data_IF_633567191289
#
_entry.id   IF_633567191289
#
_cell.length_a   1.000
_cell.length_b   1.000
_cell.length_c   1.000
_cell.angle_alpha   90.00
_cell.angle_beta   90.00
_cell.angle_gamma   90.00
#
_symmetry.space_group_name_H-M   'P 1'
#
loop_
_entity.id
_entity.type
_entity.pdbx_description
1 polymer ?
#
# COMPACT_ATOMS: atom_id res chain seq x y z
N UNK A 1 15.51 56.73 58.55
CA UNK A 1 15.00 56.85 56.74
C UNK A 1 16.32 56.29 56.06
N UNK A 2 17.78 56.51 56.41
CA UNK A 2 18.88 56.14 55.20
C UNK A 2 18.85 54.60 55.98
N UNK A 3 18.34 54.21 56.98
CA UNK A 3 18.51 52.40 56.96
C UNK A 3 17.68 51.53 56.01
N UNK A 4 16.13 52.38 55.70
CA UNK A 4 15.25 51.74 55.08
C UNK A 4 15.59 52.01 53.77
N UNK A 5 16.69 53.07 53.08
CA UNK A 5 16.80 53.06 51.75
C UNK A 5 17.58 52.21 51.57
N UNK A 6 18.71 51.85 52.60
CA UNK A 6 19.92 51.17 52.29
C UNK A 6 19.53 49.38 52.35
N UNK A 7 18.93 49.16 53.03
CA UNK A 7 17.64 47.87 52.51
C UNK A 7 17.07 47.35 51.51
N UNK A 8 16.38 48.60 50.99
CA UNK A 8 15.89 48.29 50.04
C UNK A 8 16.76 48.39 48.67
N UNK A 9 17.66 49.28 48.62
CA UNK A 9 18.74 49.09 47.59
C UNK A 9 19.43 48.07 47.45
N UNK A 10 19.92 47.24 48.80
CA UNK A 10 20.39 45.91 48.95
C UNK A 10 19.41 44.84 47.97
N UNK A 11 17.99 44.47 48.61
CA UNK A 11 16.84 44.01 48.35
C UNK A 11 16.92 44.04 46.94
N UNK A 12 16.78 45.49 46.08
CA UNK A 12 16.77 45.33 45.03
C UNK A 12 17.75 44.46 44.00
N UNK A 13 19.50 45.09 44.50
CA UNK A 13 19.97 44.89 44.13
C UNK A 13 20.44 43.08 44.07
N UNK A 14 20.18 42.32 45.21
CA UNK A 14 19.92 40.82 45.26
C UNK A 14 18.89 40.31 44.73
N UNK A 15 17.86 41.17 44.25
CA UNK A 15 16.76 40.34 43.36
C UNK A 15 17.30 40.69 42.07
N UNK A 16 17.82 41.67 41.08
CA UNK A 16 18.12 42.08 40.18
C UNK A 16 19.16 40.79 39.76
N UNK A 17 20.65 40.34 41.33
CA UNK A 17 21.56 39.82 40.91
C UNK A 17 21.14 38.17 40.24
N UNK A 18 19.74 37.76 41.88
CA UNK A 18 18.98 36.82 41.58
C UNK A 18 18.36 36.27 39.83
N UNK A 19 17.81 37.44 39.40
CA UNK A 19 16.95 37.58 37.93
C UNK A 19 18.46 36.94 36.74
N UNK A 20 19.05 38.25 37.54
CA UNK A 20 20.49 37.56 36.01
C UNK A 20 21.16 36.48 36.32
N UNK A 21 21.13 35.57 37.06
CA UNK A 21 22.13 34.63 37.14
C UNK A 21 20.89 33.61 36.88
N UNK A 22 19.19 33.70 37.25
CA UNK A 22 18.41 32.70 36.62
C UNK A 22 18.09 32.53 35.09
N UNK A 23 18.10 34.22 34.42
CA UNK A 23 18.15 34.00 32.84
C UNK A 23 19.29 33.62 32.46
N UNK A 24 20.26 33.73 33.07
CA UNK A 24 21.68 32.68 32.78
C UNK A 24 21.98 31.57 32.48
N UNK A 25 21.27 31.10 33.57
CA UNK A 25 21.23 29.70 33.84
C UNK A 25 19.73 29.05 32.37
N UNK A 26 19.20 29.84 32.62
CA UNK A 26 17.91 29.18 31.48
C UNK A 26 18.25 29.17 30.18
N UNK A 27 19.32 30.68 29.56
CA UNK A 27 19.85 30.24 28.64
C UNK A 27 20.59 29.78 28.25
N UNK A 28 21.75 28.96 29.17
CA UNK A 28 22.64 27.97 29.05
C UNK A 28 21.49 26.52 28.61
N UNK A 29 20.62 26.04 30.10
CA UNK A 29 20.39 25.02 29.54
C UNK A 29 19.31 24.72 28.72
N UNK A 30 18.74 26.08 27.75
CA UNK A 30 17.92 25.87 26.24
C UNK A 30 19.47 25.56 25.48
N UNK A 31 20.51 25.99 25.34
CA UNK A 31 21.49 26.15 24.47
C UNK A 31 21.83 24.81 24.88
N UNK A 32 22.01 23.70 25.97
CA UNK A 32 22.13 22.82 25.59
C UNK A 32 21.16 21.79 25.23
N UNK A 33 19.96 21.90 25.52
CA UNK A 33 19.13 20.92 25.00
C UNK A 33 18.63 21.00 23.27
N UNK A 34 19.46 21.99 22.53
CA UNK A 34 19.24 22.00 21.35
C UNK A 34 20.20 21.25 20.47
N UNK A 35 21.46 21.36 21.41
CA UNK A 35 22.33 20.45 21.02
C UNK A 35 22.10 18.78 20.47
N UNK A 36 21.36 18.40 21.43
CA UNK A 36 20.78 16.99 21.77
C UNK A 36 20.19 16.33 20.54
N UNK A 37 19.19 17.29 19.74
CA UNK A 37 18.45 16.75 19.24
C UNK A 37 18.65 16.78 17.76
N UNK A 38 19.99 16.50 17.02
CA UNK A 38 20.63 16.31 16.29
C UNK A 38 19.61 15.07 15.69
N UNK A 39 18.87 15.03 14.75
CA UNK A 39 18.10 14.25 13.99
C UNK A 39 19.67 13.10 13.33
N UNK A 40 19.74 12.06 14.36
CA UNK A 40 20.49 10.76 13.37
C UNK A 40 19.88 11.05 12.22
N UNK A 41 20.05 11.28 11.11
CA UNK A 41 19.65 10.77 9.38
C UNK A 41 19.40 9.31 8.96
N UNK A 42 18.36 8.92 9.47
CA UNK A 42 18.26 7.49 9.46
C UNK A 42 17.92 7.07 7.49
N UNK A 43 19.31 7.62 6.89
CA UNK A 43 18.95 7.35 5.18
C UNK A 43 19.91 5.90 5.27
N UNK A 44 19.03 4.87 5.48
CA UNK A 44 19.49 3.33 4.82
C UNK A 44 19.14 3.59 3.29
N UNK A 45 20.46 4.74 3.21
CA UNK A 45 20.20 4.38 0.83
C UNK A 45 20.86 3.21 0.77
N UNK A 46 19.40 2.10 0.64
CA UNK A 46 19.47 1.22 -0.35
C UNK A 46 19.54 1.92 -1.51
N UNK A 47 20.82 1.73 -2.88
CA UNK A 47 20.80 1.62 -3.95
C UNK A 47 19.37 1.75 -4.81
N UNK A 48 19.40 2.74 -5.71
CA UNK A 48 18.02 2.39 -6.53
C UNK A 48 18.02 1.17 -7.04
N UNK A 49 16.99 0.50 -7.19
CA UNK A 49 16.93 -0.91 -7.86
C UNK A 49 17.08 -0.74 -9.59
N UNK A 50 18.21 -1.52 -10.22
CA UNK A 50 17.79 -1.01 -12.18
C UNK A 50 16.49 -1.67 -12.31
N UNK A 51 15.79 -0.77 -13.85
CA UNK A 51 15.51 -1.64 -14.62
C UNK A 51 16.17 -2.39 -14.97
N UNK A 52 15.99 -3.38 -15.85
CA UNK A 52 17.10 -4.56 -16.46
C UNK A 52 16.24 -4.63 -17.89
N UNK A 53 15.12 -4.66 -17.84
CA UNK A 53 14.14 -4.69 -19.49
C UNK A 53 12.90 -3.82 -18.80
N UNK A 54 12.40 -3.13 -20.03
CA UNK A 54 10.88 -2.41 -20.22
C UNK A 54 10.52 -3.01 -21.72
N UNK A 55 9.33 -2.88 -21.88
CA UNK A 55 8.43 -2.96 -22.87
C UNK A 55 7.21 -2.36 -22.66
N UNK A 56 7.02 -1.66 -23.53
CA UNK A 56 5.53 -0.81 -23.32
C UNK A 56 4.82 -0.60 -25.20
N UNK A 57 3.78 -1.41 -25.17
CA UNK A 57 3.13 -1.54 -26.63
C UNK A 57 1.72 -0.73 -26.76
N UNK A 58 1.52 0.00 -27.49
CA UNK A 58 0.05 0.63 -27.49
C UNK A 58 -0.43 -0.09 -29.32
N UNK A 59 -1.51 -0.56 -29.34
CA UNK A 59 -1.85 -1.30 -30.30
C UNK A 59 -3.13 -0.54 -30.88
N UNK A 60 -2.94 -0.28 -32.53
CA UNK A 60 -4.23 0.64 -33.34
C UNK A 60 -5.60 0.32 -32.94
N UNK A 61 -5.97 -1.22 -33.05
CA UNK A 61 -7.05 -1.70 -32.56
C UNK A 61 -7.15 -1.03 -30.91
N UNK A 62 -6.85 -0.17 -30.06
CA UNK A 62 -7.13 0.38 -28.84
C UNK A 62 -6.30 -1.13 -27.54
N UNK A 63 -5.95 -1.79 -28.20
CA UNK A 63 -5.19 -2.74 -26.73
C UNK A 63 -4.12 -2.13 -26.33
N UNK A 64 -3.37 -2.30 -25.31
CA UNK A 64 -1.98 -2.24 -25.01
C UNK A 64 -1.31 -3.48 -24.42
N UNK A 65 0.07 -3.42 -24.37
CA UNK A 65 0.68 -4.52 -23.49
C UNK A 65 2.23 -3.75 -22.85
N UNK A 66 2.36 -4.26 -21.81
CA UNK A 66 3.75 -3.45 -21.12
C UNK A 66 3.87 -4.51 -20.21
N UNK A 67 5.60 -4.80 -19.92
CA UNK A 67 6.20 -5.68 -19.45
C UNK A 67 7.13 -5.03 -18.56
N UNK A 68 7.86 -5.59 -17.01
CA UNK A 68 9.29 -4.80 -16.84
C UNK A 68 9.55 -5.69 -16.14
N UNK A 69 10.92 -6.00 -15.80
CA UNK A 69 11.74 -6.68 -15.16
C UNK A 69 12.99 -6.05 -14.26
N UNK A 70 13.26 -6.01 -12.79
CA UNK A 70 14.01 -5.17 -11.91
C UNK A 70 15.47 -6.06 -11.87
N UNK A 71 16.42 -5.21 -11.57
CA UNK A 71 17.78 -6.09 -11.27
C UNK A 71 17.47 -6.92 -9.91
N UNK A 72 16.52 -6.70 -8.62
CA UNK A 72 16.03 -7.55 -7.77
C UNK A 72 15.01 -8.82 -8.01
N UNK A 73 14.89 -8.99 -9.42
CA UNK A 73 13.78 -10.16 -9.49
C UNK A 73 12.69 -10.57 -9.98
N UNK A 74 12.24 -8.56 -9.40
CA UNK A 74 10.31 -8.09 -9.87
C UNK A 74 10.49 -8.21 -11.33
N UNK A 75 9.21 -8.93 -11.67
CA UNK A 75 8.76 -9.14 -12.95
C UNK A 75 7.05 -8.68 -12.76
N UNK A 76 7.05 -7.83 -13.98
CA UNK A 76 5.38 -7.28 -13.71
C UNK A 76 4.70 -7.30 -15.38
N UNK A 77 3.93 -7.67 -15.95
CA UNK A 77 3.39 -7.94 -17.46
C UNK A 77 1.89 -7.71 -17.20
N UNK A 78 1.66 -7.12 -18.12
CA UNK A 78 -0.12 -6.73 -18.40
C UNK A 78 -0.39 -6.87 -20.12
N UNK A 79 -1.59 -7.29 -20.46
CA UNK A 79 -2.02 -7.34 -21.75
C UNK A 79 -3.80 -6.21 -21.31
N UNK A 80 -4.01 -5.41 -21.88
CA UNK A 80 -5.21 -4.80 -22.27
C UNK A 80 -5.63 -4.89 -23.89
N UNK A 81 -6.92 -5.41 -23.07
CA UNK A 81 -7.95 -5.76 -24.87
C UNK A 81 -9.33 -4.80 -24.96
N UNK A 82 -8.99 -4.08 -26.41
CA UNK A 82 -10.23 -3.62 -26.73
C UNK A 82 -11.82 -4.83 -26.66
N UNK A 83 -12.75 -4.57 -25.74
CA UNK A 83 -13.81 -5.68 -25.64
C UNK A 83 -15.19 -4.58 -25.60
N UNK A 84 -16.37 -5.31 -26.41
CA UNK A 84 -17.37 -4.77 -26.33
C UNK A 84 -17.60 -4.53 -24.94
N UNK A 85 -18.50 -3.87 -24.23
CA UNK A 85 -19.60 -4.15 -23.13
C UNK A 85 -20.73 -4.08 -23.10
N UNK A 86 -21.73 -4.76 -22.35
CA UNK A 86 -23.39 -4.55 -22.49
C UNK A 86 -23.41 -3.43 -21.83
N UNK A 87 -23.08 -2.87 -21.24
CA UNK A 87 -22.93 -1.21 -20.95
C UNK A 87 -24.04 -0.25 -22.20
N UNK A 88 -24.97 -0.01 -21.84
CA UNK A 88 -25.36 1.28 -22.82
C UNK A 88 -24.82 2.30 -23.33
N UNK A 89 -24.08 2.50 -22.20
CA UNK A 89 -23.59 4.19 -22.20
C UNK A 89 -21.75 4.29 -22.49
N UNK A 90 -21.21 2.92 -22.50
CA UNK A 90 -20.24 2.65 -22.85
C UNK A 90 -20.09 1.27 -23.87
N UNK A 91 -19.85 1.11 -24.48
CA UNK A 91 -19.99 0.43 -25.88
C UNK A 91 -18.75 -0.31 -25.47
N UNK A 92 -17.46 0.23 -25.78
CA UNK A 92 -16.43 -0.14 -25.61
C UNK A 92 -15.42 -0.42 -24.25
N UNK A 93 -15.07 -1.48 -23.84
CA UNK A 93 -14.47 -1.50 -22.18
C UNK A 93 -12.78 -2.19 -23.12
N UNK A 94 -11.32 -1.63 -21.98
CA UNK A 94 -10.78 -2.59 -22.33
C UNK A 94 -10.90 -3.42 -20.75
N UNK A 95 -10.68 -5.07 -21.07
CA UNK A 95 -10.01 -6.10 -20.59
C UNK A 95 -9.01 -6.44 -20.03
N UNK A 96 -8.08 -6.53 -19.02
CA UNK A 96 -6.92 -6.69 -18.74
C UNK A 96 -6.45 -7.97 -17.87
N UNK A 97 -5.24 -8.38 -18.56
CA UNK A 97 -5.05 -9.86 -18.05
C UNK A 97 -3.61 -9.74 -17.25
N UNK A 98 -2.66 -10.03 -16.69
CA UNK A 98 -1.66 -9.66 -15.82
C UNK A 98 -1.86 -10.13 -14.78
N UNK A 99 -0.07 -10.18 -14.24
CA UNK A 99 0.40 -10.07 -13.09
C UNK A 99 1.82 -10.03 -12.67
N UNK A 100 2.61 -10.39 -11.59
CA UNK A 100 3.68 -9.96 -11.28
C UNK A 100 4.12 -11.22 -10.65
N UNK A 101 5.72 -10.61 -10.25
CA UNK A 101 6.65 -11.96 -9.41
C UNK A 101 7.30 -11.05 -8.75
N UNK A 102 7.59 -11.65 -7.58
CA UNK A 102 8.43 -11.31 -6.72
C UNK A 102 9.16 -12.09 -5.64
N UNK A 103 9.91 -12.07 -4.96
CA UNK A 103 10.83 -12.50 -4.10
C UNK A 103 10.47 -12.14 -2.38
N UNK A 104 9.82 -12.82 -1.81
CA UNK A 104 9.65 -12.47 -0.54
C UNK A 104 10.53 -12.61 0.59
N UNK A 105 10.16 -12.05 1.53
CA UNK A 105 10.84 -11.88 2.76
C UNK A 105 11.89 -13.44 3.52
N UNK A 106 10.91 -14.13 3.03
CA UNK A 106 11.67 -15.16 3.48
C UNK A 106 12.48 -16.25 2.49
N UNK A 107 12.71 -15.54 1.27
CA UNK A 107 13.05 -15.75 -0.02
C UNK A 107 12.32 -16.71 -0.73
N UNK A 108 11.29 -17.14 -0.64
CA UNK A 108 10.17 -17.92 -1.61
C UNK A 108 9.89 -17.10 -2.84
N UNK A 109 9.89 -16.79 -4.21
CA UNK A 109 9.14 -16.57 -5.15
C UNK A 109 7.45 -16.82 -5.14
N UNK A 110 6.80 -15.61 -5.19
CA UNK A 110 5.76 -15.12 -4.88
C UNK A 110 5.08 -14.75 -6.07
N UNK A 111 4.31 -15.45 -6.96
CA UNK A 111 3.73 -15.42 -8.30
C UNK A 111 2.02 -14.78 -8.00
N UNK A 112 1.65 -13.79 -8.68
CA UNK A 112 -0.16 -13.33 -8.36
C UNK A 112 -0.43 -13.05 -10.07
N UNK A 113 -1.44 -13.43 -10.25
CA UNK A 113 -1.84 -13.34 -11.32
C UNK A 113 -3.44 -12.71 -11.48
N UNK A 114 -3.81 -11.69 -12.30
CA UNK A 114 -4.89 -10.82 -12.20
C UNK A 114 -5.94 -11.17 -13.84
N UNK A 115 -6.99 -11.11 -13.87
CA UNK A 115 -7.50 -10.88 -14.82
C UNK A 115 -8.95 -9.54 -14.32
N UNK A 116 -9.10 -8.83 -14.94
CA UNK A 116 -9.86 -7.83 -14.86
C UNK A 116 -10.93 -7.68 -16.02
N UNK A 117 -11.80 -8.11 -15.91
CA UNK A 117 -13.34 -8.18 -17.12
C UNK A 117 -14.56 -7.26 -16.69
N UNK A 118 -14.97 -6.90 -17.73
CA UNK A 118 -15.94 -6.07 -18.12
C UNK A 118 -17.16 -6.63 -16.97
N UNK A 119 -17.75 -7.64 -17.09
CA UNK A 119 -18.90 -8.53 -16.22
C UNK A 119 -18.19 -9.08 -15.31
N UNK A 120 -16.89 -9.54 -15.09
CA UNK A 120 -16.50 -10.43 -13.85
C UNK A 120 -15.85 -9.98 -12.72
N UNK A 121 -15.59 -8.29 -13.05
CA UNK A 121 -14.84 -7.39 -12.06
C UNK A 121 -13.34 -7.96 -12.42
N UNK A 122 -12.44 -7.77 -10.77
CA UNK A 122 -11.26 -7.80 -10.83
C UNK A 122 -10.94 -8.84 -10.58
N UNK A 123 -10.10 -10.51 -10.49
CA UNK A 123 -10.19 -11.70 -10.06
C UNK A 123 -8.83 -12.13 -10.48
N UNK A 124 -7.81 -12.37 -8.54
CA UNK A 124 -6.85 -12.38 -8.70
C UNK A 124 -6.34 -13.30 -7.69
N UNK A 125 -5.55 -14.45 -8.19
CA UNK A 125 -4.77 -15.38 -8.35
C UNK A 125 -3.50 -15.71 -7.85
N UNK A 126 -3.06 -16.83 -7.04
CA UNK A 126 -1.69 -16.40 -6.65
C UNK A 126 -1.13 -16.95 -5.09
N UNK A 127 0.36 -17.22 -5.10
CA UNK A 127 0.58 -17.92 -4.03
C UNK A 127 0.21 -17.28 -2.83
N UNK A 128 0.31 -15.49 -2.75
CA UNK A 128 -0.04 -14.94 -1.77
C UNK A 128 -1.88 -14.35 -1.19
N UNK A 129 -2.75 -15.19 -2.33
CA UNK A 129 -3.95 -14.79 -2.05
C UNK A 129 -4.61 -15.79 -1.59
N UNK A 130 -5.66 -15.81 -0.53
CA UNK A 130 -5.82 -16.79 0.76
C UNK A 130 -7.21 -17.39 -0.50
N UNK A 131 -6.83 -18.64 -0.22
CA UNK A 131 -7.55 -19.72 -0.65
C UNK A 131 -8.64 -20.14 0.04
N UNK A 132 -9.71 -20.10 -0.10
CA UNK A 132 -11.24 -20.41 0.48
C UNK A 132 -11.05 -21.64 1.07
N UNK A 133 -11.45 -21.92 2.35
CA UNK A 133 -11.65 -23.17 2.47
C UNK A 133 -12.22 -24.73 1.46
N UNK A 134 -11.48 -25.98 1.76
CA UNK A 134 -12.49 -26.90 1.15
C UNK A 134 -13.99 -27.13 1.58
N UNK A 135 -15.15 -27.76 0.26
CA UNK A 135 -16.15 -27.61 0.55
C UNK A 135 -16.80 -28.72 1.56
N UNK A 136 -17.31 -28.47 2.69
CA UNK A 136 -17.95 -29.51 3.44
C UNK A 136 -18.11 -30.97 2.39
N UNK A 137 -17.76 -31.86 3.25
CA UNK A 137 -18.17 -33.29 2.41
C UNK A 137 -19.60 -33.18 2.67
N UNK A 138 -20.66 -33.07 3.40
CA UNK A 138 -22.02 -33.22 3.53
C UNK A 138 -22.37 -32.03 2.56
N UNK A 139 -22.09 -31.28 2.25
CA UNK A 139 -22.17 -29.88 0.77
C UNK A 139 -21.89 -30.79 -0.56
N UNK A 140 -20.86 -31.72 -0.47
CA UNK A 140 -20.03 -31.98 -1.75
C UNK A 140 -21.60 -33.82 -2.11
N UNK A 141 -21.67 -34.25 -0.74
CA UNK A 141 -22.59 -35.69 -1.21
C UNK A 141 -24.10 -35.00 -1.76
N UNK A 142 -24.44 -34.21 -1.19
CA UNK A 142 -25.84 -33.46 -1.36
C UNK A 142 -25.92 -33.25 -3.10
N UNK A 143 -24.67 -31.92 -3.25
CA UNK A 143 -24.82 -32.22 -5.24
C UNK A 143 -24.34 -33.27 -5.73
N UNK A 144 -23.63 -34.21 -5.06
CA UNK A 144 -23.52 -35.19 -5.94
C UNK A 144 -24.68 -36.29 -6.21
N UNK A 145 -26.00 -36.43 -4.65
CA UNK A 145 -26.98 -36.37 -5.32
C UNK A 145 -28.38 -35.64 -6.23
N UNK A 146 -28.03 -34.58 -5.71
CA UNK A 146 -28.61 -33.73 -7.07
C UNK A 146 -28.60 -33.60 -8.44
N UNK A 147 -27.20 -33.89 -8.30
CA UNK A 147 -26.63 -34.51 -10.04
C UNK A 147 -27.22 -35.67 -10.33
N UNK A 148 -27.48 -36.95 -9.51
CA UNK A 148 -28.47 -37.76 -10.15
C UNK A 148 -29.57 -37.40 -10.12
N UNK A 149 -30.80 -36.62 -9.52
CA UNK A 149 -31.98 -36.84 -9.92
C UNK A 149 -31.95 -36.05 -11.28
N UNK A 150 -33.45 -36.71 -12.12
CA UNK A 150 -33.87 -35.90 -12.99
C UNK A 150 -33.96 -34.47 -13.52
N UNK A 151 -33.61 -33.59 -14.60
CA UNK A 151 -33.73 -32.55 -14.52
C UNK A 151 -35.14 -32.31 -14.57
N UNK A 152 -35.62 -31.63 -13.77
CA UNK A 152 -36.76 -30.77 -13.77
C UNK A 152 -37.10 -29.87 -14.51
N UNK A 153 -37.76 -30.68 -15.79
CA UNK A 153 -38.05 -29.82 -16.59
C UNK A 153 -39.84 -28.85 -16.09
N UNK A 154 -39.66 -28.26 -15.17
CA UNK A 154 -40.87 -27.71 -14.84
C UNK A 154 -40.65 -25.80 -15.00
N UNK A 155 -40.97 -25.38 -16.08
CA UNK A 155 -41.14 -24.36 -15.95
C UNK A 155 -41.59 -23.65 -17.57
N UNK A 156 -41.18 -24.06 -18.68
CA UNK A 156 -41.44 -23.74 -20.05
C UNK A 156 -42.82 -24.04 -20.52
N UNK A 157 -44.14 -23.53 -19.95
CA UNK A 157 -45.30 -24.02 -19.92
C UNK A 157 -45.99 -22.75 -18.91
N UNK A 158 -46.25 -21.60 -19.16
CA UNK A 158 -47.02 -20.99 -19.19
C UNK A 158 -47.28 -19.96 -19.78
N UNK A 159 -47.93 -19.67 -20.40
CA UNK A 159 -48.56 -18.51 -21.84
C UNK A 159 -48.57 -17.04 -21.41
#
# INVERSE_FOLDING_TARGET
MIMTLIVVLVLVLVVVVVVVVVCIIIILASALCLALTTAVPQQVTKEPIAIVSYNNEIRPEGGYQWSYETANGIKADEIGTLVKSNDPENGEVIEAEGGYSYTGPEGVPVNIRYIATANGGFVATGDAIPVAPPIPEAIQRALDYLATLPSTTEGRGRR
#
